data_IF_329688313840
#
_entry.id   IF_329688313840
#
_cell.length_a   1.000
_cell.length_b   1.000
_cell.length_c   1.000
_cell.angle_alpha   90.00
_cell.angle_beta   90.00
_cell.angle_gamma   90.00
#
_symmetry.space_group_name_H-M   'P 1'
#
loop_
_entity.id
_entity.type
_entity.pdbx_description
1 polymer ?
#
# COMPACT_ATOMS: atom_id res chain seq x y z
N UNK A 1 25.72 -32.49 -30.98
CA UNK A 1 25.22 -32.82 -30.01
C UNK A 1 24.69 -32.07 -29.64
N UNK A 2 24.96 -30.84 -29.24
CA UNK A 2 24.85 -29.28 -28.23
C UNK A 2 23.46 -28.79 -29.31
N UNK A 3 23.29 -28.46 -30.26
CA UNK A 3 22.72 -27.89 -30.65
C UNK A 3 21.12 -28.61 -31.07
N UNK A 4 20.77 -29.84 -30.88
CA UNK A 4 19.71 -30.67 -30.64
C UNK A 4 19.04 -30.53 -29.02
N UNK A 5 20.29 -30.81 -28.46
CA UNK A 5 19.88 -30.25 -26.82
C UNK A 5 19.09 -29.42 -26.07
N UNK A 6 19.95 -27.62 -27.24
CA UNK A 6 19.21 -26.81 -27.24
C UNK A 6 17.67 -26.73 -27.73
N UNK A 7 17.48 -27.25 -28.71
CA UNK A 7 16.39 -27.40 -29.61
C UNK A 7 15.34 -27.73 -28.80
N UNK A 8 15.63 -29.50 -27.79
CA UNK A 8 14.73 -29.71 -26.90
C UNK A 8 14.66 -29.11 -25.56
N UNK A 9 15.53 -28.41 -24.95
CA UNK A 9 15.26 -27.60 -24.16
C UNK A 9 14.41 -26.40 -24.75
N UNK A 10 14.61 -25.55 -25.37
CA UNK A 10 12.93 -24.83 -26.33
C UNK A 10 11.64 -25.40 -26.07
N UNK A 11 11.98 -26.73 -27.10
CA UNK A 11 10.76 -27.25 -27.27
C UNK A 11 10.04 -27.81 -25.96
N UNK A 12 10.81 -28.05 -24.66
CA UNK A 12 10.44 -28.81 -23.49
C UNK A 12 10.04 -27.40 -22.34
N UNK A 13 10.14 -26.01 -22.77
CA UNK A 13 9.88 -25.17 -22.52
C UNK A 13 8.44 -24.45 -23.10
N UNK A 14 8.57 -24.33 -24.56
CA UNK A 14 7.34 -23.78 -25.02
C UNK A 14 6.29 -24.55 -24.28
N UNK A 15 6.05 -26.32 -24.55
CA UNK A 15 5.79 -27.25 -23.67
C UNK A 15 4.62 -26.77 -22.36
N UNK A 16 5.67 -26.44 -21.83
CA UNK A 16 5.88 -25.93 -20.27
C UNK A 16 4.57 -24.94 -20.13
N UNK A 17 4.92 -24.04 -21.24
CA UNK A 17 4.30 -22.63 -21.11
C UNK A 17 3.40 -23.07 -21.59
N UNK A 18 2.60 -23.96 -22.92
CA UNK A 18 1.51 -23.62 -23.13
C UNK A 18 0.46 -24.75 -22.61
N UNK A 19 1.28 -26.21 -21.62
CA UNK A 19 0.47 -26.52 -20.81
C UNK A 19 0.02 -25.34 -19.64
N UNK A 20 0.81 -24.91 -18.88
CA UNK A 20 0.06 -23.60 -18.17
C UNK A 20 -0.69 -22.76 -18.32
N UNK A 21 -0.75 -22.49 -19.82
CA UNK A 21 -1.79 -21.77 -20.32
C UNK A 21 -2.93 -22.49 -20.52
N UNK A 22 -3.35 -23.37 -20.81
CA UNK A 22 -3.72 -24.85 -21.00
C UNK A 22 -5.41 -25.12 -20.01
N UNK A 23 -4.01 -25.17 -18.93
CA UNK A 23 -4.51 -25.51 -17.43
C UNK A 23 -5.29 -24.07 -16.66
N UNK A 24 -4.51 -23.19 -17.31
CA UNK A 24 -5.25 -21.63 -16.62
C UNK A 24 -6.78 -21.85 -17.25
N UNK A 25 -6.70 -21.97 -18.72
CA UNK A 25 -8.18 -21.97 -19.28
C UNK A 25 -9.08 -22.84 -18.80
N UNK A 26 -8.74 -24.28 -18.80
CA UNK A 26 -9.54 -25.27 -17.86
C UNK A 26 -10.36 -25.06 -16.62
N UNK A 27 -8.95 -24.14 -16.03
CA UNK A 27 -9.43 -23.48 -14.35
C UNK A 27 -10.72 -22.90 -14.72
N UNK A 28 -10.49 -21.24 -15.48
CA UNK A 28 -10.99 -20.31 -15.84
C UNK A 28 -12.30 -21.17 -16.34
N UNK A 29 -12.67 -22.14 -17.10
CA UNK A 29 -13.73 -22.47 -18.04
C UNK A 29 -14.68 -23.56 -16.82
N UNK A 30 -13.76 -23.92 -16.12
CA UNK A 30 -14.56 -24.52 -14.86
C UNK A 30 -15.11 -23.70 -13.67
N UNK A 31 -15.01 -22.49 -13.24
CA UNK A 31 -15.17 -21.73 -12.26
C UNK A 31 -16.47 -21.25 -13.51
N UNK A 32 -16.70 -21.16 -14.60
CA UNK A 32 -17.53 -20.49 -14.91
C UNK A 32 -18.79 -21.37 -15.09
N UNK A 33 -18.64 -22.84 -15.35
CA UNK A 33 -19.43 -23.83 -15.46
C UNK A 33 -20.12 -23.54 -13.85
N UNK A 34 -19.12 -23.69 -12.62
CA UNK A 34 -19.99 -23.52 -11.50
C UNK A 34 -20.68 -22.38 -11.39
N UNK A 35 -21.06 -21.35 -12.41
CA UNK A 35 -21.65 -20.11 -11.59
C UNK A 35 -22.97 -20.72 -11.56
N UNK A 36 -23.91 -20.29 -10.59
CA UNK A 36 -25.42 -20.35 -10.06
C UNK A 36 -26.35 -20.08 -11.83
N UNK A 37 -26.03 -19.45 -12.08
CA UNK A 37 -26.64 -18.45 -13.40
C UNK A 37 -26.32 -19.15 -14.81
N UNK A 38 -25.03 -19.91 -14.95
CA UNK A 38 -24.63 -20.77 -16.05
C UNK A 38 -25.62 -21.96 -15.51
N UNK A 39 -25.39 -22.30 -14.80
CA UNK A 39 -26.17 -24.09 -14.09
C UNK A 39 -27.86 -23.31 -14.27
N UNK A 40 -28.07 -22.01 -14.13
CA UNK A 40 -29.54 -22.26 -14.50
C UNK A 40 -30.15 -22.33 -15.63
N UNK A 41 -29.13 -21.06 -16.09
CA UNK A 41 -29.26 -21.54 -18.28
C UNK A 41 -29.35 -22.79 -18.77
N UNK A 42 -28.28 -23.69 -18.62
CA UNK A 42 -28.68 -24.75 -18.80
C UNK A 42 -29.38 -25.77 -18.65
N UNK A 43 -30.43 -25.17 -17.57
CA UNK A 43 -31.35 -25.74 -16.77
C UNK A 43 -32.55 -25.38 -18.34
N UNK A 44 -32.33 -24.66 -18.60
CA UNK A 44 -33.28 -23.64 -19.65
C UNK A 44 -32.99 -24.24 -20.83
N UNK A 45 -31.70 -24.57 -21.40
CA UNK A 45 -31.38 -25.29 -22.29
C UNK A 45 -30.55 -24.31 -23.23
N UNK A 46 -30.65 -23.14 -22.66
CA UNK A 46 -29.75 -21.54 -23.26
C UNK A 46 -28.37 -22.43 -23.57
N UNK A 47 -27.67 -22.28 -24.31
CA UNK A 47 -25.77 -22.07 -24.87
C UNK A 47 -25.98 -21.10 -24.04
N UNK A 48 -24.64 -21.09 -23.16
CA UNK A 48 -23.67 -19.71 -22.31
C UNK A 48 -23.06 -19.12 -23.34
N UNK A 49 -23.27 -17.91 -23.75
CA UNK A 49 -22.28 -17.04 -24.68
C UNK A 49 -21.18 -17.23 -23.76
N UNK A 50 -20.42 -17.96 -24.25
CA UNK A 50 -18.78 -17.80 -23.60
C UNK A 50 -17.72 -16.64 -24.66
N UNK A 51 -17.41 -15.33 -23.85
CA UNK A 51 -16.52 -14.38 -24.24
C UNK A 51 -14.84 -14.75 -23.81
N UNK A 52 -14.34 -14.88 -24.45
CA UNK A 52 -12.83 -15.14 -24.48
C UNK A 52 -11.88 -13.95 -24.37
N UNK A 53 -11.40 -13.61 -23.61
CA UNK A 53 -10.25 -12.41 -23.62
C UNK A 53 -9.36 -12.51 -23.87
N UNK A 54 -8.39 -12.04 -24.54
CA UNK A 54 -6.83 -12.78 -24.75
C UNK A 54 -6.11 -11.76 -23.38
N UNK A 55 -5.07 -11.77 -23.45
CA UNK A 55 -4.22 -11.37 -22.98
C UNK A 55 -3.54 -10.11 -22.98
N UNK A 56 -3.66 -8.84 -22.86
CA UNK A 56 -3.71 -7.63 -23.56
C UNK A 56 -4.98 -6.94 -24.20
N UNK A 57 -5.93 -7.56 -23.84
CA UNK A 57 -6.86 -7.13 -25.02
C UNK A 57 -8.16 -6.15 -24.36
N UNK A 58 -8.26 -5.24 -24.69
CA UNK A 58 -8.74 -4.00 -24.00
C UNK A 58 -10.40 -4.61 -23.59
N UNK A 59 -10.85 -4.74 -22.71
CA UNK A 59 -12.02 -5.32 -22.53
C UNK A 59 -13.29 -4.06 -22.80
N UNK A 60 -13.54 -2.85 -22.58
CA UNK A 60 -13.80 -1.92 -22.57
C UNK A 60 -13.08 -0.33 -23.48
N UNK A 61 -13.17 -0.33 -24.32
CA UNK A 61 -12.43 0.81 -25.14
C UNK A 61 -12.84 2.21 -24.07
N UNK A 62 -11.87 3.36 -23.74
CA UNK A 62 -11.50 4.69 -23.34
C UNK A 62 -13.48 5.64 -24.03
N UNK A 63 -14.14 5.76 -22.97
CA UNK A 63 -15.01 6.95 -23.29
C UNK A 63 -16.08 5.75 -23.53
N UNK A 64 -16.43 4.76 -23.84
CA UNK A 64 -17.59 3.83 -23.27
C UNK A 64 -18.21 3.37 -21.96
N UNK A 65 -19.43 3.35 -22.30
CA UNK A 65 -19.89 2.95 -21.13
C UNK A 65 -20.08 1.81 -20.45
N UNK A 66 -20.02 1.15 -19.37
CA UNK A 66 -19.37 -0.18 -18.26
C UNK A 66 -20.92 -0.75 -18.36
N UNK A 67 -21.16 -2.23 -19.34
CA UNK A 67 -22.34 -2.94 -19.67
C UNK A 67 -22.18 -3.86 -18.04
N UNK A 68 -23.05 -4.26 -18.04
CA UNK A 68 -23.68 -4.94 -16.87
C UNK A 68 -22.39 -6.40 -16.90
N UNK A 69 -22.56 -7.32 -18.47
CA UNK A 69 -21.20 -8.11 -18.86
C UNK A 69 -19.89 -7.77 -18.66
N UNK A 70 -19.85 -6.46 -18.80
CA UNK A 70 -18.37 -6.18 -18.52
C UNK A 70 -18.19 -5.93 -17.47
N UNK A 71 -18.92 -5.43 -16.40
CA UNK A 71 -18.40 -6.01 -15.06
C UNK A 71 -18.13 -7.19 -14.42
N UNK A 72 -19.40 -8.57 -15.11
CA UNK A 72 -18.86 -9.91 -14.96
C UNK A 72 -17.68 -10.53 -15.48
N UNK A 73 -17.17 -9.54 -16.54
CA UNK A 73 -15.87 -9.77 -17.45
C UNK A 73 -15.06 -9.26 -16.42
N UNK A 74 -14.44 -8.01 -16.23
CA UNK A 74 -13.81 -7.54 -15.10
C UNK A 74 -13.98 -8.58 -13.57
N UNK A 75 -14.90 -8.83 -12.71
CA UNK A 75 -15.16 -9.84 -11.94
C UNK A 75 -14.26 -11.26 -11.86
N UNK A 76 -14.53 -11.81 -13.33
CA UNK A 76 -14.35 -12.91 -13.44
C UNK A 76 -12.74 -12.68 -13.88
N UNK A 77 -12.15 -12.06 -14.30
CA UNK A 77 -10.45 -11.71 -14.82
C UNK A 77 -9.83 -11.16 -13.37
N UNK A 78 -10.16 -10.62 -12.15
CA UNK A 78 -9.88 -11.08 -11.10
C UNK A 78 -9.90 -9.09 -10.96
N UNK A 79 -10.00 -7.91 -11.91
CA UNK A 79 -9.88 -6.74 -12.08
C UNK A 79 -10.36 -6.12 -10.54
N UNK A 80 -11.64 -6.28 -10.67
CA UNK A 80 -12.66 -6.00 -9.67
C UNK A 80 -12.25 -7.28 -8.53
N UNK A 81 -11.89 -6.43 -7.04
CA UNK A 81 -11.97 -7.59 -5.94
C UNK A 81 -13.52 -6.88 -5.57
N UNK A 82 -14.20 -8.66 -5.63
CA UNK A 82 -15.51 -8.40 -4.72
C UNK A 82 -15.20 -7.85 -3.50
N UNK A 83 -16.40 -7.36 -2.72
CA UNK A 83 -16.23 -6.38 -1.55
C UNK A 83 -15.81 -6.97 -0.34
N UNK A 84 -15.17 -6.59 0.54
CA UNK A 84 -14.59 -7.04 1.31
C UNK A 84 -14.63 -8.62 2.11
N UNK A 85 -13.71 -9.26 1.02
CA UNK A 85 -13.86 -11.06 2.04
C UNK A 85 -13.36 -10.61 3.45
N UNK A 86 -14.08 -11.73 3.90
CA UNK A 86 -13.91 -12.23 5.68
C UNK A 86 -12.47 -12.19 5.42
N UNK A 87 -11.07 -12.60 4.62
CA UNK A 87 -9.97 -12.91 4.48
C UNK A 87 -9.16 -11.90 4.28
N UNK A 88 -9.83 -10.67 4.11
CA UNK A 88 -9.06 -9.60 4.25
C UNK A 88 -9.27 -9.12 5.64
N UNK A 89 -10.30 -9.18 6.41
CA UNK A 89 -10.61 -8.70 7.86
C UNK A 89 -9.58 -9.38 8.65
N UNK A 90 -9.71 -10.36 8.34
CA UNK A 90 -8.91 -11.70 9.10
C UNK A 90 -7.46 -11.08 8.58
N UNK A 91 -6.68 -10.94 7.53
CA UNK A 91 -5.47 -9.97 7.53
C UNK A 91 -5.53 -9.02 8.00
N UNK A 92 -6.15 -8.01 8.11
CA UNK A 92 -5.95 -6.93 8.93
C UNK A 92 -6.03 -6.77 10.11
N UNK A 93 -7.02 -7.55 10.80
CA UNK A 93 -6.60 -8.27 12.45
C UNK A 93 -5.55 -9.36 12.63
N UNK A 94 -5.25 -9.80 11.90
CA UNK A 94 -3.87 -10.59 12.02
C UNK A 94 -2.66 -8.94 12.04
N UNK A 95 -2.21 -8.27 11.46
CA UNK A 95 -1.67 -7.23 11.67
C UNK A 95 -1.71 -6.43 12.35
N UNK A 96 -3.40 -6.23 13.02
CA UNK A 96 -3.63 -5.16 14.47
C UNK A 96 -3.16 -6.05 15.62
N UNK A 97 -3.52 -7.40 15.72
CA UNK A 97 -2.98 -7.88 16.74
C UNK A 97 -1.10 -8.16 16.68
N UNK A 98 -0.60 -8.27 15.65
CA UNK A 98 1.10 -8.18 15.39
C UNK A 98 1.73 -6.85 16.22
N UNK A 99 0.54 -5.50 15.90
CA UNK A 99 1.20 -4.33 16.36
C UNK A 99 1.16 -4.61 17.49
N UNK A 100 -0.40 -4.70 18.27
CA UNK A 100 -0.91 -4.76 19.50
C UNK A 100 -0.07 -5.40 20.94
N UNK A 101 0.73 -6.96 19.59
CA UNK A 101 2.15 -7.23 20.79
C UNK A 101 3.66 -6.09 20.50
N UNK A 102 3.92 -6.03 19.18
CA UNK A 102 5.13 -5.59 19.01
C UNK A 102 5.79 -4.68 19.50
N UNK A 103 4.13 -3.63 19.74
CA UNK A 103 4.33 -2.26 20.51
C UNK A 103 4.75 -2.57 21.87
N UNK A 104 3.98 -3.18 22.46
CA UNK A 104 4.19 -3.22 24.34
C UNK A 104 5.20 -4.39 24.35
N UNK A 105 5.37 -4.94 23.95
CA UNK A 105 7.16 -6.00 23.72
C UNK A 105 8.11 -5.40 24.12
N UNK A 106 8.53 -4.93 22.99
CA UNK A 106 9.08 -3.40 22.85
C UNK A 106 9.28 -2.50 24.25
N UNK A 107 8.50 -1.88 24.59
CA UNK A 107 8.26 -1.30 25.84
C UNK A 107 8.78 -1.98 26.79
N UNK A 108 8.10 -3.26 27.20
CA UNK A 108 8.49 -3.81 28.18
C UNK A 108 10.16 -4.79 28.33
N UNK A 109 10.12 -5.05 27.11
CA UNK A 109 11.81 -5.77 26.96
C UNK A 109 12.98 -4.11 27.66
N UNK A 110 12.90 -3.12 27.21
CA UNK A 110 13.67 -2.18 27.08
C UNK A 110 13.65 -1.60 28.27
N UNK A 111 12.93 -1.01 29.86
CA UNK A 111 12.67 -0.98 30.67
C UNK A 111 13.09 0.52 30.51
N UNK A 112 12.28 1.23 30.02
CA UNK A 112 12.46 2.12 30.00
C UNK A 112 10.96 2.79 30.76
N UNK A 113 10.86 2.76 32.17
CA UNK A 113 9.48 3.23 33.08
C UNK A 113 8.77 4.30 32.43
N UNK A 114 9.66 5.04 32.13
CA UNK A 114 8.98 6.79 31.81
C UNK A 114 7.95 7.31 31.00
N UNK A 115 8.20 6.22 30.00
CA UNK A 115 7.40 6.21 28.76
C UNK A 115 5.87 5.55 29.40
N UNK A 116 6.27 4.34 30.18
CA UNK A 116 5.30 3.20 30.14
C UNK A 116 4.59 3.35 31.54
N UNK A 117 4.75 4.27 32.50
CA UNK A 117 4.22 4.30 33.68
C UNK A 117 3.67 5.59 33.51
N UNK A 118 3.78 6.34 32.87
CA UNK A 118 2.52 7.73 32.23
C UNK A 118 1.42 7.62 31.22
N UNK A 119 0.19 7.09 31.88
CA UNK A 119 -0.62 6.76 30.97
C UNK A 119 -0.82 8.23 30.18
N UNK A 120 -0.22 9.58 30.35
CA UNK A 120 -0.81 10.50 29.40
C UNK A 120 -0.22 10.34 28.44
N UNK A 121 1.20 9.79 28.50
CA UNK A 121 2.18 9.51 27.12
C UNK A 121 2.11 8.09 26.17
N UNK A 122 0.93 7.16 26.54
CA UNK A 122 0.69 6.32 26.01
C UNK A 122 -0.72 6.96 25.48
N UNK A 123 -1.70 7.28 26.24
CA UNK A 123 -2.98 7.68 25.56
C UNK A 123 -2.11 9.44 24.13
N UNK A 124 -1.40 10.26 24.86
CA UNK A 124 -1.24 10.91 23.34
C UNK A 124 -0.56 10.04 22.05
N UNK A 125 0.28 9.15 22.42
CA UNK A 125 0.75 8.14 21.12
C UNK A 125 -0.37 7.43 20.42
N UNK A 126 -1.44 6.60 21.66
CA UNK A 126 -2.47 6.32 20.65
C UNK A 126 -3.28 7.54 20.10
N UNK A 127 -3.46 8.23 19.95
CA UNK A 127 -4.50 9.46 19.47
C UNK A 127 -3.49 9.63 18.39
N UNK A 128 -2.15 9.97 17.95
CA UNK A 128 -1.44 10.73 16.47
C UNK A 128 -1.69 9.08 15.90
N UNK A 129 -1.35 8.26 16.48
CA UNK A 129 -1.26 6.48 15.86
C UNK A 129 -2.70 6.49 15.30
N UNK A 130 -4.26 6.45 15.76
CA UNK A 130 -5.13 6.89 15.50
C UNK A 130 -5.69 7.71 14.06
N UNK A 131 -5.30 9.19 15.13
CA UNK A 131 -5.50 10.23 13.59
C UNK A 131 -4.83 9.97 12.79
N UNK A 132 -3.62 9.77 12.64
CA UNK A 132 -2.91 9.12 11.16
C UNK A 132 -3.58 8.16 10.67
N UNK A 133 -3.78 7.20 11.20
CA UNK A 133 -4.14 5.88 10.49
C UNK A 133 -5.67 6.31 9.94
N UNK A 134 -6.16 7.12 10.81
CA UNK A 134 -8.32 7.17 10.06
C UNK A 134 -7.58 8.08 8.91
N UNK A 135 -7.05 9.18 9.22
CA UNK A 135 -6.63 10.80 7.71
C UNK A 135 -6.45 9.67 6.73
N UNK A 136 -5.46 8.47 6.87
CA UNK A 136 -4.72 7.64 5.64
C UNK A 136 -5.91 7.17 5.34
N UNK A 137 -6.54 6.34 5.72
CA UNK A 137 -7.99 5.97 5.05
C UNK A 137 -8.68 6.94 4.44
N UNK A 138 -9.06 8.12 4.79
CA UNK A 138 -9.89 9.08 4.51
C UNK A 138 -9.48 9.07 3.14
N UNK A 139 -8.36 9.28 2.61
CA UNK A 139 -7.64 9.63 0.89
C UNK A 139 -7.68 8.19 0.16
N UNK A 140 -8.09 7.55 0.05
CA UNK A 140 -8.22 6.37 -0.11
C UNK A 140 -8.63 6.17 -1.93
N UNK A 141 -10.05 6.77 -1.53
CA UNK A 141 -10.72 7.23 -2.85
C UNK A 141 -9.87 8.23 -4.11
N UNK A 142 -8.89 8.50 -4.31
CA UNK A 142 -8.12 8.86 -5.57
C UNK A 142 -6.52 8.24 -5.31
N UNK A 143 -6.14 8.06 -6.92
CA UNK A 143 -4.47 7.38 -7.17
C UNK A 143 -3.84 7.93 -7.04
N UNK A 144 -3.73 9.50 -6.81
CA UNK A 144 -2.90 10.55 -6.45
C UNK A 144 -3.05 10.28 -4.52
N UNK A 145 -4.23 10.89 -4.28
CA UNK A 145 -3.84 10.85 -2.60
C UNK A 145 -2.94 10.23 -1.76
N UNK A 146 -3.44 9.22 -1.87
CA UNK A 146 -2.37 8.37 -0.74
C UNK A 146 -1.19 8.41 -1.00
N UNK A 147 -0.47 8.99 -2.12
CA UNK A 147 0.96 9.24 -2.06
C UNK A 147 1.36 10.65 -1.05
N UNK A 148 0.17 11.83 -1.46
CA UNK A 148 0.26 13.34 -0.93
C UNK A 148 -0.04 12.90 0.08
N UNK A 149 -0.32 11.89 1.13
CA UNK A 149 -1.02 11.90 2.80
C UNK A 149 0.60 11.47 3.61
N UNK A 150 0.69 12.90 4.16
CA UNK A 150 1.94 12.80 5.17
C UNK A 150 2.22 12.19 6.48
N UNK A 151 1.90 10.64 6.14
CA UNK A 151 1.85 9.63 6.96
C UNK A 151 3.20 9.63 8.27
N UNK A 152 4.47 10.11 7.50
CA UNK A 152 5.26 10.06 7.77
C UNK A 152 5.83 11.00 9.10
N UNK A 153 4.72 12.56 9.70
CA UNK A 153 4.47 13.09 10.11
C UNK A 153 4.32 12.82 11.67
N UNK A 154 3.52 11.36 11.59
CA UNK A 154 3.22 10.82 12.74
C UNK A 154 4.36 10.08 13.59
N UNK A 155 5.12 9.47 13.13
CA UNK A 155 6.56 8.97 13.25
C UNK A 155 7.35 10.20 13.52
N UNK A 156 7.78 11.23 12.99
CA UNK A 156 8.29 12.49 12.90
C UNK A 156 7.96 13.01 14.74
N UNK A 157 6.55 13.09 14.88
CA UNK A 157 6.22 14.00 15.88
C UNK A 157 6.42 12.62 17.31
N UNK A 158 6.28 11.48 16.73
CA UNK A 158 6.23 10.71 18.05
C UNK A 158 8.11 10.76 18.53
N UNK A 159 9.00 10.59 18.11
CA UNK A 159 10.42 10.65 17.50
C UNK A 159 10.48 11.98 18.35
N UNK A 160 10.17 13.41 17.97
CA UNK A 160 10.17 14.17 19.27
C UNK A 160 9.90 14.71 20.28
N UNK A 161 8.99 13.52 20.64
CA UNK A 161 8.06 13.86 22.40
C UNK A 161 8.80 12.92 23.13
N UNK A 162 9.12 11.10 22.19
CA UNK A 162 9.47 10.18 22.90
C UNK A 162 10.62 9.41 22.52
N UNK A 163 11.25 10.31 21.59
CA UNK A 163 12.54 9.69 21.15
C UNK A 163 12.67 8.73 19.85
N UNK A 164 13.77 8.61 19.33
CA UNK A 164 13.82 8.21 17.75
C UNK A 164 13.36 6.19 17.70
N UNK A 165 13.53 5.85 18.86
CA UNK A 165 13.59 4.56 18.83
C UNK A 165 12.28 4.18 19.07
N UNK A 166 11.28 5.02 19.89
CA UNK A 166 9.85 4.75 20.31
C UNK A 166 8.79 5.45 18.83
N UNK A 167 9.87 6.41 18.14
CA UNK A 167 9.26 6.74 16.71
C UNK A 167 8.90 5.74 15.67
N UNK A 168 10.60 4.83 15.84
CA UNK A 168 10.74 4.05 14.65
C UNK A 168 9.86 2.77 14.93
N UNK A 169 9.67 2.07 16.16
CA UNK A 169 9.29 1.13 16.65
C UNK A 169 7.23 1.54 15.99
N UNK A 170 6.92 2.50 16.50
CA UNK A 170 5.71 2.77 16.36
C UNK A 170 5.07 3.09 14.61
N UNK A 171 5.70 3.75 13.58
CA UNK A 171 6.22 4.10 12.90
C UNK A 171 5.84 2.90 11.39
N UNK A 172 6.38 1.97 12.23
CA UNK A 172 6.91 0.57 11.49
C UNK A 172 5.10 0.12 11.17
N UNK A 173 4.32 -0.45 12.36
CA UNK A 173 3.01 -0.51 12.08
C UNK A 173 1.91 0.28 11.93
N UNK A 174 2.20 1.42 12.07
CA UNK A 174 1.05 2.23 11.20
C UNK A 174 1.49 2.51 9.82
N UNK A 175 2.88 2.15 9.03
CA UNK A 175 3.11 2.38 7.88
C UNK A 175 2.21 1.35 6.90
N UNK A 176 2.45 -0.04 7.37
CA UNK A 176 2.17 -1.64 7.33
C UNK A 176 0.11 -1.48 7.32
N UNK A 177 -0.07 -1.03 8.53
CA UNK A 177 -1.56 -0.75 8.36
C UNK A 177 -2.31 0.30 7.52
N UNK A 178 -1.21 1.57 7.52
CA UNK A 178 -1.53 2.44 6.48
C UNK A 178 -1.80 2.06 5.58
N UNK A 179 -0.92 1.17 4.55
CA UNK A 179 -0.93 0.99 3.43
C UNK A 179 -2.01 -0.68 2.72
N UNK A 180 -2.02 -0.88 4.37
CA UNK A 180 -2.65 -2.67 4.00
C UNK A 180 -4.59 -2.61 3.45
N UNK A 181 -4.39 -3.47 2.11
CA UNK A 181 -5.98 -3.41 1.79
C UNK A 181 -6.23 -2.03 0.54
N UNK A 182 -5.00 -1.29 0.11
CA UNK A 182 -5.18 -0.14 -1.32
C UNK A 182 -4.83 -1.02 -2.27
N UNK A 183 -5.41 -0.31 -3.04
CA UNK A 183 -5.04 -0.67 -4.65
C UNK A 183 -3.44 -0.70 -5.15
N UNK A 184 -2.39 -0.32 -4.29
CA UNK A 184 -0.99 0.12 -4.80
C UNK A 184 -0.37 -0.21 -3.22
N UNK A 185 -1.04 -1.51 -2.41
CA UNK A 185 -0.41 -2.09 -1.36
C UNK A 185 1.12 -2.14 -1.72
N UNK A 186 1.78 -2.73 -2.76
CA UNK A 186 2.75 -3.55 -2.92
C UNK A 186 3.81 -2.28 -2.86
N UNK A 187 3.05 -0.76 -3.72
CA UNK A 187 4.15 0.29 -4.08
C UNK A 187 4.23 1.28 -2.40
N UNK A 188 2.81 1.45 -2.14
CA UNK A 188 2.68 2.04 -0.76
C UNK A 188 3.48 1.91 0.32
N UNK A 189 3.64 0.52 0.34
CA UNK A 189 3.99 -0.28 1.90
C UNK A 189 5.64 0.52 1.70
N UNK A 190 6.48 0.38 1.13
CA UNK A 190 7.60 0.48 1.03
C UNK A 190 7.61 2.31 1.17
N UNK A 191 7.34 2.58 0.10
CA UNK A 191 7.02 4.02 0.00
C UNK A 191 6.74 5.01 1.51
N UNK A 192 6.19 4.53 2.28
CA UNK A 192 5.49 5.32 3.64
C UNK A 192 6.29 4.54 4.23
N UNK A 193 7.06 3.32 4.43
CA UNK A 193 8.33 3.04 5.85
C UNK A 193 9.90 3.34 5.44
N UNK A 194 9.95 3.13 3.94
CA UNK A 194 11.22 3.43 4.11
C UNK A 194 11.61 5.27 3.96
N UNK A 195 10.76 6.01 3.92
CA UNK A 195 10.09 7.26 4.10
C UNK A 195 10.31 7.95 5.02
N UNK A 196 9.59 7.09 6.08
CA UNK A 196 9.56 7.43 7.40
C UNK A 196 10.56 7.08 8.08
N UNK A 197 11.32 5.45 7.73
CA UNK A 197 12.79 5.18 8.31
C UNK A 197 13.87 6.43 8.45
N UNK A 198 13.89 6.76 6.90
CA UNK A 198 15.56 7.89 6.21
C UNK A 198 14.56 9.53 6.90
N UNK A 199 13.60 9.79 6.86
CA UNK A 199 12.76 10.94 7.60
C UNK A 199 13.14 10.60 9.30
N UNK A 200 13.03 9.61 10.20
CA UNK A 200 13.70 9.69 11.57
C UNK A 200 14.77 9.78 11.43
N UNK A 201 15.68 9.14 10.89
CA UNK A 201 16.89 8.96 10.87
C UNK A 201 17.55 10.03 10.92
N UNK A 202 17.22 10.90 9.88
CA UNK A 202 17.72 12.32 9.69
C UNK A 202 17.22 13.46 10.35
N UNK A 203 15.79 13.38 10.79
CA UNK A 203 15.22 14.35 11.95
C UNK A 203 16.68 13.95 13.26
N UNK A 204 17.15 12.90 13.49
CA UNK A 204 18.08 12.81 14.65
C UNK A 204 17.53 13.29 15.96
N UNK A 205 18.60 13.07 17.19
CA UNK A 205 17.84 13.68 18.50
C UNK A 205 18.34 15.23 18.51
N UNK A 206 18.21 16.06 17.19
CA UNK A 206 18.54 17.58 17.49
C UNK A 206 17.31 18.06 17.39
N UNK A 207 16.32 18.65 18.31
CA UNK A 207 15.52 19.47 17.69
C UNK A 207 15.35 20.71 17.32
N UNK A 208 16.07 20.91 16.68
CA UNK A 208 16.09 22.26 15.70
C UNK A 208 15.44 22.57 14.64
N UNK A 209 14.55 23.65 14.15
CA UNK A 209 13.83 23.90 13.05
C UNK A 209 14.87 23.28 11.74
N UNK A 210 16.00 23.36 11.23
CA UNK A 210 17.21 22.66 10.19
C UNK A 210 16.77 21.27 10.11
N UNK A 211 16.92 20.68 11.20
CA UNK A 211 16.41 19.46 11.43
C UNK A 211 15.13 18.47 10.35
N UNK A 212 14.02 19.29 10.82
CA UNK A 212 13.04 19.18 10.11
C UNK A 212 12.86 19.07 8.91
N UNK A 213 13.71 20.13 8.21
CA UNK A 213 13.61 20.67 6.64
C UNK A 213 14.79 19.76 6.06
N UNK A 214 15.53 19.23 6.80
CA UNK A 214 16.07 17.97 6.29
C UNK A 214 15.35 16.69 6.33
N UNK A 215 14.67 16.72 7.14
CA UNK A 215 13.63 15.38 7.47
C UNK A 215 13.03 15.45 6.74
N UNK A 216 12.29 16.60 6.22
CA UNK A 216 11.19 16.72 4.90
C UNK A 216 11.85 16.47 3.22
N UNK A 217 12.91 17.21 3.14
CA UNK A 217 13.65 16.81 1.80
C UNK A 217 14.07 15.18 2.21
N UNK A 218 14.15 14.38 3.22
CA UNK A 218 14.99 13.39 3.31
C UNK A 218 13.48 12.35 3.12
N UNK A 219 12.18 12.75 3.72
CA UNK A 219 11.42 11.79 2.88
C UNK A 219 11.15 12.01 1.89
N UNK A 220 11.00 13.21 1.04
CA UNK A 220 10.88 13.52 -0.51
C UNK A 220 11.46 12.81 -1.33
N UNK A 221 13.14 12.68 -1.11
CA UNK A 221 13.78 12.38 -2.01
C UNK A 221 13.74 10.58 -1.72
N UNK A 222 13.41 10.38 -1.03
CA UNK A 222 13.23 8.55 -0.18
C UNK A 222 12.30 8.06 -0.83
N UNK A 223 11.16 9.54 -0.93
CA UNK A 223 9.35 8.46 -1.59
C UNK A 223 10.07 8.82 -3.05
N UNK A 224 10.52 9.97 -4.02
CA UNK A 224 10.54 10.10 -4.99
C UNK A 224 11.58 8.29 -5.74
N UNK A 225 12.91 8.18 -5.08
CA UNK A 225 13.33 7.01 -5.43
C UNK A 225 12.86 5.96 -5.15
N UNK A 226 11.66 5.66 -4.35
CA UNK A 226 10.82 4.40 -4.44
C UNK A 226 9.24 4.59 -5.58
N UNK A 227 9.56 5.77 -5.48
CA UNK A 227 8.32 6.07 -7.01
C UNK A 227 8.77 5.30 -7.79
N UNK A 228 9.70 6.19 -8.27
CA UNK A 228 10.98 5.76 -9.46
C UNK A 228 11.26 4.62 -9.98
N UNK A 229 11.49 3.54 -8.66
CA UNK A 229 12.15 2.36 -8.77
C UNK A 229 10.55 1.47 -9.14
N UNK A 230 9.32 1.56 -8.78
CA UNK A 230 8.12 0.87 -9.21
C UNK A 230 7.61 0.94 -10.98
N UNK A 231 7.80 2.32 -11.06
CA UNK A 231 7.04 3.09 -11.85
C UNK A 231 7.90 2.74 -12.94
N UNK A 232 9.29 2.91 -13.05
CA UNK A 232 10.00 2.74 -14.60
C UNK A 232 10.12 1.89 -14.98
N UNK A 233 9.73 0.62 -14.93
CA UNK A 233 8.92 -0.25 -15.68
C UNK A 233 8.05 0.12 -16.79
N UNK A 234 7.13 0.12 -16.35
CA UNK A 234 5.93 1.34 -16.90
C UNK A 234 5.90 2.72 -17.12
N UNK A 235 7.11 3.50 -17.22
CA UNK A 235 6.53 4.56 -17.69
C UNK A 235 6.28 4.50 -19.15
N UNK A 236 5.03 4.41 -19.35
CA UNK A 236 4.55 5.26 -20.82
C UNK A 236 4.54 7.11 -20.86
N UNK A 237 4.26 7.00 -22.33
CA UNK A 237 4.72 8.40 -22.24
C UNK A 237 3.84 9.65 -21.66
N UNK A 238 3.10 9.43 -20.68
CA UNK A 238 2.75 10.46 -20.40
C UNK A 238 3.50 11.11 -19.37
N UNK A 239 4.28 11.98 -19.44
CA UNK A 239 5.36 13.20 -18.96
C UNK A 239 4.18 13.93 -17.63
N UNK A 240 2.71 14.27 -18.28
CA UNK A 240 1.89 15.34 -17.35
C UNK A 240 1.42 14.18 -16.14
N UNK A 241 1.26 13.25 -16.29
CA UNK A 241 1.25 12.20 -14.77
C UNK A 241 2.01 12.23 -14.06
N UNK A 242 3.39 12.01 -14.86
CA UNK A 242 4.58 11.63 -13.94
C UNK A 242 5.06 12.83 -13.19
N UNK A 243 4.84 13.93 -13.65
CA UNK A 243 5.08 15.36 -13.04
C UNK A 243 4.23 15.72 -11.87
N UNK A 244 2.74 15.39 -11.88
CA UNK A 244 1.96 15.65 -10.72
C UNK A 244 2.54 14.23 -9.80
N UNK A 245 2.95 13.13 -9.92
CA UNK A 245 3.28 12.39 -9.03
C UNK A 245 4.40 12.68 -8.36
N UNK A 246 5.49 13.09 -8.77
CA UNK A 246 6.80 13.65 -8.51
C UNK A 246 6.22 15.06 -7.76
N UNK A 247 5.74 16.06 -7.93
CA UNK A 247 4.97 17.17 -7.66
C UNK A 247 4.86 16.72 -5.67
N UNK A 248 3.40 15.90 -6.14
CA UNK A 248 2.26 15.05 -4.88
C UNK A 248 3.51 14.68 -3.49
N UNK A 249 4.86 14.01 -4.24
CA UNK A 249 5.28 13.17 -3.14
C UNK A 249 6.61 13.99 -2.78
N UNK A 250 6.95 15.29 -3.19
CA UNK A 250 8.03 16.38 -2.77
C UNK A 250 7.08 16.59 -1.90
N UNK A 251 5.64 17.44 -1.98
CA UNK A 251 4.64 17.87 -1.31
C UNK A 251 4.38 17.22 0.18
N UNK A 252 4.65 15.93 -0.02
CA UNK A 252 4.20 14.93 1.16
C UNK A 252 5.48 14.99 2.44
N UNK A 253 6.31 15.00 1.64
CA UNK A 253 7.39 15.46 2.90
C UNK A 253 7.90 17.02 3.51
N UNK A 254 7.69 17.70 2.63
CA UNK A 254 7.47 18.48 3.48
C UNK A 254 6.65 19.00 4.33
N UNK A 255 5.15 18.89 3.44
CA UNK A 255 3.61 18.91 4.54
C UNK A 255 4.11 17.79 6.08
N UNK A 256 4.64 16.60 5.44
CA UNK A 256 5.20 15.74 6.88
C UNK A 256 5.62 16.72 7.96
N UNK A 257 7.11 17.88 7.61
CA UNK A 257 7.99 18.50 8.33
C UNK A 257 7.22 19.65 8.77
N UNK A 258 6.17 20.32 8.21
CA UNK A 258 5.31 21.11 8.39
C UNK A 258 4.34 21.06 9.61
N UNK A 259 3.63 19.77 9.26
CA UNK A 259 2.74 19.36 10.12
C UNK A 259 3.19 18.67 11.38
N UNK A 260 4.31 18.26 11.62
CA UNK A 260 4.69 17.84 13.25
C UNK A 260 5.81 18.77 13.71
N UNK A 261 6.43 20.02 13.03
CA UNK A 261 6.54 21.25 13.51
C UNK A 261 4.91 22.27 14.59
N UNK A 262 3.98 21.97 13.34
CA UNK A 262 2.97 22.67 14.01
C UNK A 262 2.29 22.03 15.34
N UNK A 263 2.06 20.68 15.21
CA UNK A 263 1.57 19.56 16.12
C UNK A 263 2.47 20.05 17.52
N UNK A 264 4.01 20.17 16.80
CA UNK A 264 4.68 19.61 18.17
C UNK A 264 4.51 21.10 19.06
N UNK A 265 4.06 22.06 18.36
CA UNK A 265 4.31 23.29 19.13
C UNK A 265 2.84 23.20 20.09
N UNK A 266 1.73 22.62 19.24
CA UNK A 266 0.45 23.00 19.84
C UNK A 266 0.22 21.79 21.49
N UNK A 267 0.84 20.61 20.74
CA UNK A 267 1.17 19.71 22.06
C UNK A 267 2.59 20.37 23.66
N UNK A 268 2.92 20.83 22.87
CA UNK A 268 3.89 22.03 24.03
C UNK A 268 2.96 23.16 25.01
N UNK A 269 2.09 23.30 24.18
CA UNK A 269 1.11 24.80 24.79
C UNK A 269 0.18 23.78 25.68
N UNK A 270 -0.22 22.50 25.07
CA UNK A 270 -1.34 21.77 25.57
C UNK A 270 -0.83 21.12 26.57
N UNK A 271 0.48 21.00 26.88
CA UNK A 271 0.91 19.59 28.06
C UNK A 271 1.85 20.40 29.09
N UNK A 272 2.18 21.76 28.58
CA UNK A 272 3.25 22.51 29.32
C UNK A 272 2.31 23.27 30.17
#
# INVERSE_FOLDING_TARGET
PEARVARLKVDNANLAFKNRELSKTVAQQAMVNAHPAVQAAKALGVKPIVQTYKAGETIVPVGEIITPADLEAFQQLGMISHGQRWEDMLGAAALILLSAILVPLYFFRRKRPSVINDARSILVIAIIFIVFLVGARLFTNRTLAPYGYPLQAAGLLITVLFGLETGLVIAIPLCLLASYGLPNTLELMPFYLLSSIIGLLVLGPVRRFWGFIRAGVAISLTGLVVLVAYRLPFFAPDMLGTAQFIAVVLFAGFAAASITLLLQYLLAQLLG
#
